data_IF_890857062492
#
_entry.id   IF_890857062492
#
_cell.length_a   1.000
_cell.length_b   1.000
_cell.length_c   1.000
_cell.angle_alpha   90.00
_cell.angle_beta   90.00
_cell.angle_gamma   90.00
#
_symmetry.space_group_name_H-M   'P 1'
#
loop_
_entity.id
_entity.type
_entity.pdbx_description
1 polymer ?
#
# COMPACT_ATOMS: atom_id res chain seq x y z
N UNK A 1 -7.68 -12.15 13.43
CA UNK A 1 -8.68 -11.81 12.18
C UNK A 1 -7.94 -10.71 11.69
N UNK A 2 -7.61 -9.88 12.26
CA UNK A 2 -7.66 -8.35 11.16
C UNK A 2 -5.83 -8.48 10.33
N UNK A 3 -5.35 -9.35 10.67
CA UNK A 3 -4.12 -9.31 9.83
C UNK A 3 -4.27 -10.29 8.38
N UNK A 4 -5.18 -10.59 8.29
CA UNK A 4 -5.56 -11.58 6.64
C UNK A 4 -6.29 -10.36 6.20
N UNK A 5 -7.10 -9.39 6.70
CA UNK A 5 -7.16 -8.29 5.73
C UNK A 5 -6.45 -7.13 5.61
N UNK A 6 -5.30 -7.64 6.64
CA UNK A 6 -4.08 -6.39 6.12
C UNK A 6 -3.30 -7.06 4.89
N UNK A 7 -3.22 -7.77 4.53
CA UNK A 7 -2.67 -8.72 3.66
C UNK A 7 -2.72 -8.72 2.38
N UNK A 8 -4.60 -8.90 2.18
CA UNK A 8 -5.28 -8.42 0.93
C UNK A 8 -5.09 -7.42 0.73
N UNK A 9 -5.70 -6.00 1.79
CA UNK A 9 -5.17 -5.07 0.91
C UNK A 9 -4.14 -4.20 1.18
N UNK A 10 -2.93 -4.91 0.83
CA UNK A 10 -1.71 -4.45 0.63
C UNK A 10 -1.02 -5.20 -0.81
N UNK A 11 -1.41 -6.61 -1.07
CA UNK A 11 -1.73 -7.09 -1.74
C UNK A 11 -2.54 -6.64 -2.93
N UNK A 12 -3.72 -6.19 -2.95
CA UNK A 12 -4.47 -5.71 -3.86
C UNK A 12 -3.35 -4.15 -4.54
N UNK A 13 -2.57 -3.68 -3.38
CA UNK A 13 -2.52 -1.90 -3.47
C UNK A 13 -1.01 -2.23 -4.21
N UNK A 14 -0.49 -3.71 -3.82
CA UNK A 14 0.96 -3.46 -4.59
C UNK A 14 0.75 -4.29 -6.12
N UNK A 15 -0.02 -5.46 -6.32
CA UNK A 15 -0.79 -5.44 -7.90
C UNK A 15 -1.04 -4.53 -8.83
N UNK A 16 -1.43 -3.20 -8.01
CA UNK A 16 -1.96 -2.40 -9.31
C UNK A 16 -1.08 -1.08 -8.78
N UNK A 17 0.07 -1.38 -8.48
CA UNK A 17 1.16 -0.35 -8.61
C UNK A 17 1.03 0.84 -7.67
N UNK A 18 0.19 0.49 -5.92
CA UNK A 18 0.10 1.54 -5.05
C UNK A 18 -1.11 2.41 -5.32
N UNK A 19 -2.40 2.36 -6.66
CA UNK A 19 -3.09 2.70 -7.21
C UNK A 19 -4.43 2.22 -6.40
N UNK A 20 -4.47 3.56 -5.08
CA UNK A 20 -5.71 3.08 -4.41
C UNK A 20 -7.37 2.67 -5.20
N UNK A 21 -7.14 3.55 -6.15
CA UNK A 21 -8.56 3.68 -6.71
C UNK A 21 -8.56 1.95 -7.61
N UNK A 22 -7.54 1.64 -8.33
CA UNK A 22 -7.71 0.40 -9.01
C UNK A 22 -7.49 -0.66 -7.98
N UNK A 23 -6.92 -0.63 -6.92
CA UNK A 23 -7.06 -1.56 -5.42
C UNK A 23 -8.13 -1.83 -5.31
N UNK A 24 -8.96 -0.63 -4.71
CA UNK A 24 -10.98 -0.45 -4.49
C UNK A 24 -11.64 -1.55 -5.36
N UNK A 25 -11.12 -0.93 -6.81
CA UNK A 25 -11.94 -1.55 -7.82
C UNK A 25 -11.60 -3.37 -7.45
N UNK A 26 -10.67 -3.72 -7.72
CA UNK A 26 -9.66 -5.00 -7.56
C UNK A 26 -10.50 -5.90 -6.71
N UNK A 27 -10.60 -5.19 -5.14
CA UNK A 27 -11.13 -5.91 -4.18
C UNK A 27 -12.82 -5.63 -3.92
N UNK A 28 -13.38 -5.05 -4.95
CA UNK A 28 -14.88 -4.92 -5.34
C UNK A 28 -15.13 -3.46 -4.13
N UNK A 29 -14.34 -3.11 -3.43
CA UNK A 29 -14.87 -2.10 -2.94
C UNK A 29 -15.18 -0.54 -3.19
N UNK A 30 -15.61 0.62 -2.73
CA UNK A 30 -15.93 1.75 -3.10
C UNK A 30 -14.40 2.27 -2.37
N UNK A 31 -13.88 3.10 -3.32
CA UNK A 31 -12.92 4.06 -3.09
C UNK A 31 -12.42 4.66 -1.49
N UNK A 32 -13.23 5.29 -1.21
CA UNK A 32 -13.79 5.71 0.32
C UNK A 32 -14.04 4.97 0.95
N UNK A 33 -14.61 3.52 1.14
CA UNK A 33 -14.50 2.58 1.88
C UNK A 33 -13.43 2.13 1.87
N UNK A 34 -12.29 1.73 0.88
CA UNK A 34 -10.84 1.30 1.47
C UNK A 34 -9.79 2.51 1.98
N UNK A 35 -10.35 3.58 1.59
CA UNK A 35 -9.55 4.71 2.83
C UNK A 35 -9.84 4.88 3.89
N UNK A 36 -11.18 4.65 4.16
CA UNK A 36 -11.25 4.17 5.75
C UNK A 36 -11.02 2.85 6.22
N UNK A 37 -10.93 1.80 5.39
CA UNK A 37 -9.97 0.78 5.99
C UNK A 37 -8.36 1.19 5.96
N UNK A 38 -7.79 1.70 5.07
CA UNK A 38 -6.17 1.82 5.48
C UNK A 38 -6.03 2.98 6.95
N UNK A 39 -6.84 3.46 7.27
CA UNK A 39 -6.47 4.52 8.06
C UNK A 39 -6.92 3.90 9.59
N UNK A 40 -7.88 2.51 9.48
CA UNK A 40 -7.92 1.95 10.69
C UNK A 40 -7.46 1.09 10.76
N UNK A 41 -6.60 0.08 9.86
CA UNK A 41 -5.27 -0.78 9.88
C UNK A 41 -4.37 -0.16 10.15
N UNK A 42 -3.96 1.06 9.97
CA UNK A 42 -2.39 1.76 10.00
C UNK A 42 -1.82 1.49 8.42
N UNK A 43 -2.72 1.36 7.69
CA UNK A 43 -1.73 0.63 5.95
C UNK A 43 -1.34 2.07 5.19
N UNK A 44 -0.18 2.11 5.00
CA UNK A 44 0.61 3.14 4.02
C UNK A 44 -0.22 2.86 2.80
N UNK A 45 -0.76 3.95 2.04
CA UNK A 45 -1.92 4.10 1.01
C UNK A 45 -0.72 4.56 -0.33
N UNK A 46 0.38 4.44 0.19
CA UNK A 46 1.60 5.16 -1.06
C UNK A 46 2.60 3.68 -1.00
N UNK A 47 3.27 3.16 -2.05
CA UNK A 47 4.57 2.27 -1.69
C UNK A 47 5.37 2.65 -1.11
N UNK A 48 5.79 1.71 0.43
CA UNK A 48 6.96 1.82 1.16
C UNK A 48 8.18 2.58 0.23
N UNK A 49 8.32 3.58 0.50
CA UNK A 49 9.44 3.91 -0.05
C UNK A 49 11.16 3.11 0.26
N UNK A 50 11.43 2.03 -0.95
CA UNK A 50 12.51 1.42 -0.91
C UNK A 50 13.73 1.97 -0.40
N UNK A 51 14.02 2.28 0.84
CA UNK A 51 15.34 3.19 1.53
C UNK A 51 16.44 2.33 0.63
N UNK A 52 16.36 1.89 -0.62
CA UNK A 52 17.68 2.08 -1.45
C UNK A 52 17.96 3.26 -2.10
N UNK A 53 18.15 4.29 -1.54
CA UNK A 53 19.01 5.59 -2.01
C UNK A 53 19.68 6.36 -0.59
N UNK A 54 20.60 5.16 0.19
CA UNK A 54 22.10 5.33 0.84
C UNK A 54 22.73 4.62 -0.37
N UNK A 55 23.47 4.93 -1.38
CA UNK A 55 24.43 4.92 -1.77
C UNK A 55 25.69 5.86 -1.05
N UNK A 56 26.03 6.09 -0.35
CA UNK A 56 27.21 6.64 0.47
C UNK A 56 28.01 6.22 -0.33
N UNK A 57 28.43 6.43 -2.08
CA UNK A 57 29.60 6.24 -2.17
C UNK A 57 30.74 7.43 -2.14
N UNK A 58 31.33 7.75 -0.88
CA UNK A 58 32.40 8.80 -0.83
C UNK A 58 33.25 8.61 -1.66
N UNK A 59 33.57 10.01 -2.62
CA UNK A 59 35.46 9.93 -2.86
C UNK A 59 36.27 9.73 -4.08
N UNK A 60 36.74 10.08 -5.07
CA UNK A 60 37.97 11.15 -4.61
C UNK A 60 38.03 12.12 -5.14
#
# INVERSE_FOLDING_TARGET
MDDYSRKVIEEALRRNGWNQTRAAEALGLQRTYLTKLLRQKAISGRAPKDSTSSSEEDSP
#
